data_IF_987385326103
#
_entry.id   IF_987385326103
#
_cell.length_a   1.000
_cell.length_b   1.000
_cell.length_c   1.000
_cell.angle_alpha   90.00
_cell.angle_beta   90.00
_cell.angle_gamma   90.00
#
_symmetry.space_group_name_H-M   'P 1'
#
loop_
_entity.id
_entity.type
_entity.pdbx_description
1 polymer ?
#
# COMPACT_ATOMS: atom_id res chain seq x y z
N UNK A 1 -8.29 3.82 -64.65
CA UNK A 1 -8.07 4.46 -63.65
C UNK A 1 -7.75 4.23 -62.45
N UNK A 2 -6.95 4.12 -61.61
CA UNK A 2 -6.55 4.56 -60.17
C UNK A 2 -5.95 3.47 -59.82
N UNK A 3 -4.23 2.97 -59.33
CA UNK A 3 -3.90 2.21 -58.36
C UNK A 3 -4.79 2.53 -57.14
N UNK A 4 -3.88 1.62 -56.42
CA UNK A 4 -3.81 1.43 -54.97
C UNK A 4 -3.33 0.43 -54.33
N UNK A 5 -2.12 0.59 -53.73
CA UNK A 5 -0.93 -0.63 -53.22
C UNK A 5 -1.66 -0.74 -51.53
N UNK A 6 -1.33 -1.89 -51.56
CA UNK A 6 -1.72 -2.19 -50.21
C UNK A 6 -0.33 -2.67 -49.50
N UNK A 7 0.22 -1.54 -48.42
CA UNK A 7 1.38 -2.15 -48.05
C UNK A 7 1.24 -2.75 -46.94
N UNK A 8 1.72 -3.80 -47.25
CA UNK A 8 1.70 -5.22 -46.19
C UNK A 8 2.83 -4.40 -44.50
N UNK A 9 2.21 -4.40 -43.91
CA UNK A 9 3.53 -4.25 -42.41
C UNK A 9 3.85 -5.87 -41.53
N UNK A 10 4.74 -6.50 -42.04
CA UNK A 10 4.65 -7.53 -41.40
C UNK A 10 5.10 -7.22 -40.16
N UNK A 11 4.77 -7.51 -38.79
CA UNK A 11 5.12 -7.87 -37.66
C UNK A 11 5.79 -9.27 -37.73
N UNK A 12 7.10 -9.44 -36.96
CA UNK A 12 8.13 -10.40 -37.21
C UNK A 12 7.78 -11.11 -35.50
N UNK A 13 6.86 -11.73 -35.27
CA UNK A 13 6.44 -12.32 -33.83
C UNK A 13 7.61 -13.69 -33.61
N UNK A 14 8.65 -13.62 -34.03
CA UNK A 14 9.59 -14.39 -33.82
C UNK A 14 10.42 -13.87 -32.63
N UNK A 15 10.18 -13.39 -31.43
CA UNK A 15 10.84 -13.37 -30.14
C UNK A 15 9.95 -13.21 -28.68
N UNK A 16 8.71 -13.81 -28.87
CA UNK A 16 7.70 -13.97 -27.50
C UNK A 16 7.76 -15.34 -26.88
N UNK A 17 8.80 -15.62 -25.48
CA UNK A 17 8.81 -17.14 -25.55
C UNK A 17 7.38 -17.20 -24.52
N UNK A 18 6.97 -18.28 -25.16
CA UNK A 18 5.73 -19.13 -24.90
C UNK A 18 4.83 -18.51 -23.32
N UNK A 19 4.15 -17.64 -23.48
CA UNK A 19 2.98 -17.04 -22.52
C UNK A 19 2.22 -18.26 -22.53
N UNK A 20 1.86 -18.51 -21.42
CA UNK A 20 0.52 -20.05 -21.36
C UNK A 20 -1.10 -19.13 -22.17
N UNK A 21 -1.38 -19.75 -23.19
CA UNK A 21 -2.36 -20.16 -23.83
C UNK A 21 -3.50 -20.53 -22.89
N UNK A 22 -4.52 -19.60 -22.72
CA UNK A 22 -5.82 -20.27 -22.23
C UNK A 22 -6.41 -21.04 -23.26
N UNK A 23 -6.39 -22.17 -23.22
CA UNK A 23 -7.72 -22.89 -23.71
C UNK A 23 -8.88 -22.97 -22.74
N UNK A 24 -9.57 -21.60 -23.45
CA UNK A 24 -10.98 -22.34 -22.79
C UNK A 24 -12.19 -23.45 -23.47
N UNK A 25 -12.13 -24.57 -22.51
CA UNK A 25 -12.76 -25.54 -23.23
C UNK A 25 -14.14 -25.12 -23.74
N UNK A 26 -14.14 -25.15 -25.53
CA UNK A 26 -15.46 -24.45 -25.74
C UNK A 26 -17.28 -24.94 -25.42
N UNK A 27 -16.94 -25.24 -24.67
CA UNK A 27 -18.24 -26.13 -23.48
C UNK A 27 -18.38 -25.23 -21.96
N UNK A 28 -18.18 -24.04 -21.63
CA UNK A 28 -18.66 -23.24 -20.63
C UNK A 28 -19.97 -22.45 -21.28
N UNK A 29 -20.67 -23.18 -21.96
CA UNK A 29 -22.42 -23.11 -22.53
C UNK A 29 -22.99 -23.50 -20.93
N UNK A 30 -23.54 -22.81 -20.54
CA UNK A 30 -25.79 -23.58 -19.63
C UNK A 30 -25.83 -23.69 -21.09
N UNK A 31 -26.33 -24.86 -21.19
CA UNK A 31 -27.30 -25.12 -22.29
C UNK A 31 -28.39 -24.97 -21.52
N UNK A 32 -29.23 -24.15 -22.12
CA UNK A 32 -30.62 -23.69 -21.86
C UNK A 32 -31.73 -24.24 -23.14
N UNK A 33 -30.64 -25.57 -23.90
CA UNK A 33 -31.43 -26.38 -24.70
C UNK A 33 -32.15 -27.40 -24.45
N UNK A 34 -32.45 -27.12 -23.32
CA UNK A 34 -33.82 -27.98 -22.48
C UNK A 34 -35.23 -26.56 -22.99
N UNK A 35 -35.44 -26.39 -24.17
CA UNK A 35 -36.06 -25.96 -24.67
C UNK A 35 -37.09 -24.51 -23.76
N UNK A 36 -36.70 -23.85 -23.97
CA UNK A 36 -38.12 -22.76 -22.78
C UNK A 36 -38.88 -23.68 -22.16
N UNK A 37 -38.05 -23.74 -20.59
CA UNK A 37 -39.49 -24.49 -19.98
C UNK A 37 -40.41 -23.22 -19.44
N UNK A 38 -41.45 -23.24 -19.57
CA UNK A 38 -42.43 -22.33 -18.80
C UNK A 38 -41.80 -22.41 -17.44
N UNK A 39 -41.76 -21.34 -17.05
CA UNK A 39 -41.52 -21.34 -15.24
C UNK A 39 -42.84 -22.18 -14.59
N UNK A 40 -42.78 -23.29 -14.46
CA UNK A 40 -43.55 -24.00 -13.16
C UNK A 40 -43.41 -23.36 -11.23
N UNK A 41 -43.85 -22.81 -10.63
CA UNK A 41 -43.97 -22.73 -9.57
C UNK A 41 -43.78 -23.68 -9.04
N UNK A 42 -42.58 -23.92 -8.52
CA UNK A 42 -41.73 -25.19 -7.55
C UNK A 42 -42.93 -25.65 -6.52
N UNK A 43 -43.25 -26.40 -6.84
CA UNK A 43 -44.18 -27.36 -5.67
C UNK A 43 -43.27 -27.94 -4.74
N UNK A 44 -42.78 -27.08 -3.52
CA UNK A 44 -41.63 -27.77 -2.42
C UNK A 44 -42.22 -28.99 -1.80
N UNK A 45 -42.30 -30.24 -2.53
CA UNK A 45 -43.11 -31.67 -1.89
C UNK A 45 -41.91 -32.04 -1.00
N UNK A 46 -41.10 -31.81 -1.11
CA UNK A 46 -39.86 -32.37 -0.55
C UNK A 46 -38.59 -31.25 -0.21
N UNK A 47 -38.85 -30.31 0.69
CA UNK A 47 -38.18 -29.40 0.92
C UNK A 47 -36.19 -29.94 1.33
N UNK A 48 -36.17 -30.78 1.90
CA UNK A 48 -34.64 -31.28 2.12
C UNK A 48 -33.93 -31.70 1.02
N UNK A 49 -34.87 -32.43 -0.39
CA UNK A 49 -34.09 -32.88 -1.55
C UNK A 49 -33.58 -31.62 -2.13
N UNK A 50 -34.74 -30.98 -2.14
CA UNK A 50 -34.36 -29.42 -2.96
C UNK A 50 -33.06 -28.74 -2.56
N UNK A 51 -33.11 -28.70 -1.74
CA UNK A 51 -31.60 -28.10 -0.65
C UNK A 51 -30.75 -28.87 -0.83
N UNK A 52 -30.80 -29.99 -0.86
CA UNK A 52 -29.38 -31.02 -1.48
C UNK A 52 -28.95 -31.00 -2.90
N UNK A 53 -30.41 -30.37 -3.61
CA UNK A 53 -29.62 -30.38 -4.89
C UNK A 53 -29.02 -29.12 -4.96
N UNK A 54 -29.63 -27.87 -4.61
CA UNK A 54 -28.98 -26.51 -4.88
C UNK A 54 -27.81 -26.58 -3.97
N UNK A 55 -27.11 -27.06 -3.36
CA UNK A 55 -26.05 -27.55 -2.85
C UNK A 55 -24.97 -28.43 -3.81
N UNK A 56 -25.55 -29.42 -4.33
CA UNK A 56 -24.31 -29.94 -5.48
C UNK A 56 -24.47 -29.13 -6.19
N UNK A 57 -25.51 -28.35 -6.66
CA UNK A 57 -25.27 -27.20 -8.14
C UNK A 57 -24.28 -26.42 -7.88
N UNK A 58 -24.31 -25.50 -6.29
CA UNK A 58 -23.34 -24.63 -5.49
C UNK A 58 -21.90 -25.25 -5.45
N UNK A 59 -21.58 -26.72 -5.34
CA UNK A 59 -20.32 -27.52 -5.14
C UNK A 59 -19.91 -27.11 -7.06
N UNK A 60 -20.57 -27.87 -7.99
CA UNK A 60 -20.13 -27.44 -9.79
C UNK A 60 -19.70 -26.25 -9.46
N UNK A 61 -20.89 -25.23 -9.49
CA UNK A 61 -20.53 -23.71 -9.50
C UNK A 61 -19.09 -23.64 -9.12
N UNK A 62 -19.05 -23.82 -7.95
CA UNK A 62 -18.00 -23.21 -7.13
C UNK A 62 -16.50 -23.82 -7.66
N UNK A 63 -16.43 -25.13 -7.75
CA UNK A 63 -15.30 -26.10 -8.48
C UNK A 63 -14.95 -25.40 -10.02
N UNK A 64 -16.22 -25.66 -10.78
CA UNK A 64 -15.77 -24.83 -11.71
C UNK A 64 -15.96 -23.39 -12.50
N UNK A 65 -17.12 -23.29 -12.64
CA UNK A 65 -17.70 -22.08 -13.35
C UNK A 65 -16.49 -20.58 -12.50
N UNK A 66 -17.11 -20.73 -10.94
CA UNK A 66 -16.39 -19.45 -10.21
C UNK A 66 -14.66 -19.33 -10.44
N UNK A 67 -14.18 -20.67 -10.19
CA UNK A 67 -12.38 -20.92 -9.76
C UNK A 67 -11.95 -20.48 -11.07
N UNK A 68 -12.59 -20.99 -12.33
CA UNK A 68 -12.32 -21.19 -13.80
C UNK A 68 -12.38 -19.15 -13.95
N UNK A 69 -13.08 -18.59 -13.82
CA UNK A 69 -13.65 -17.05 -13.58
C UNK A 69 -12.40 -16.28 -12.90
N UNK A 70 -11.77 -17.28 -11.70
CA UNK A 70 -10.81 -16.42 -10.60
C UNK A 70 -9.75 -16.99 -11.69
N UNK A 71 -9.15 -17.98 -11.94
CA UNK A 71 -8.29 -17.89 -12.71
C UNK A 71 -8.06 -16.89 -13.70
N UNK A 72 -8.66 -17.17 -14.48
CA UNK A 72 -8.67 -15.76 -15.93
C UNK A 72 -8.36 -14.43 -15.26
N UNK A 73 -9.29 -14.32 -13.87
CA UNK A 73 -9.22 -12.65 -13.20
C UNK A 73 -7.57 -12.64 -13.22
N UNK A 74 -6.90 -13.50 -12.53
CA UNK A 74 -5.40 -13.50 -12.03
C UNK A 74 -4.60 -13.62 -13.16
N UNK A 75 -4.83 -14.11 -13.98
CA UNK A 75 -4.06 -13.78 -15.81
C UNK A 75 -3.84 -12.12 -15.77
N UNK A 76 -5.19 -11.57 -15.74
CA UNK A 76 -5.36 -10.86 -16.48
C UNK A 76 -4.66 -9.55 -15.37
N UNK A 77 -4.95 -9.62 -14.14
CA UNK A 77 -3.87 -8.82 -13.41
C UNK A 77 -3.02 -9.25 -12.84
N UNK A 78 -2.13 -10.09 -13.75
CA UNK A 78 -0.23 -10.49 -13.71
C UNK A 78 -0.71 -9.46 -15.03
N UNK A 79 -1.44 -9.58 -15.90
CA UNK A 79 -0.39 -8.68 -16.98
C UNK A 79 -0.89 -7.31 -16.89
N UNK A 80 -1.80 -6.91 -15.98
CA UNK A 80 -1.75 -5.45 -15.47
C UNK A 80 -0.14 -4.87 -14.37
N UNK A 81 -0.40 -6.20 -13.82
CA UNK A 81 0.80 -6.10 -12.82
C UNK A 81 2.24 -5.32 -13.48
N UNK A 82 2.46 -6.59 -14.20
CA UNK A 82 3.67 -6.85 -15.62
C UNK A 82 3.83 -5.60 -16.35
N UNK A 83 2.75 -4.70 -17.35
CA UNK A 83 2.82 -3.35 -17.65
C UNK A 83 2.82 -2.43 -16.87
N UNK A 84 2.56 -2.13 -15.42
CA UNK A 84 3.31 -1.66 -14.47
C UNK A 84 4.68 -1.61 -13.95
N UNK A 85 5.40 -2.87 -13.47
CA UNK A 85 6.83 -3.35 -13.87
C UNK A 85 7.36 -2.77 -14.96
N UNK A 86 6.92 -2.85 -16.05
CA UNK A 86 7.66 -2.31 -17.32
C UNK A 86 7.86 -0.33 -17.55
N UNK A 87 7.24 0.03 -16.71
CA UNK A 87 7.18 1.66 -16.50
C UNK A 87 7.66 1.72 -15.63
N UNK A 88 7.97 1.23 -14.55
CA UNK A 88 8.99 1.43 -12.92
C UNK A 88 10.63 1.59 -13.63
N UNK A 89 10.65 0.77 -14.90
CA UNK A 89 12.25 0.81 -15.15
C UNK A 89 12.78 1.84 -16.13
N UNK A 90 11.86 2.27 -16.94
CA UNK A 90 12.07 2.92 -18.01
C UNK A 90 11.35 4.05 -18.24
N UNK A 91 12.03 5.32 -18.48
CA UNK A 91 10.97 6.87 -18.55
C UNK A 91 10.09 7.01 -19.96
N UNK A 92 10.94 6.58 -20.81
CA UNK A 92 10.48 6.84 -22.37
C UNK A 92 9.42 5.73 -22.32
N UNK A 93 9.03 4.76 -21.67
CA UNK A 93 7.90 3.45 -21.39
C UNK A 93 6.57 4.15 -20.89
N UNK A 94 7.20 4.99 -19.95
CA UNK A 94 6.09 5.24 -19.00
C UNK A 94 5.75 6.57 -19.36
N UNK A 95 6.03 7.33 -20.13
CA UNK A 95 5.25 8.57 -21.04
C UNK A 95 4.65 7.93 -21.93
N UNK A 96 4.97 6.84 -22.87
CA UNK A 96 4.12 6.52 -23.91
C UNK A 96 3.20 5.44 -23.17
N UNK A 97 3.21 4.36 -22.16
CA UNK A 97 2.04 4.32 -21.43
C UNK A 97 0.93 5.43 -20.76
N UNK A 98 1.24 6.41 -20.25
CA UNK A 98 0.82 7.27 -20.33
C UNK A 98 -0.17 7.38 -21.12
N UNK A 99 0.08 8.01 -21.84
CA UNK A 99 -0.30 8.11 -23.60
C UNK A 99 -1.40 7.47 -23.67
N UNK A 100 -0.89 6.18 -24.13
CA UNK A 100 -1.65 5.18 -23.91
C UNK A 100 -2.88 5.06 -23.39
N UNK A 101 -2.96 5.18 -22.26
CA UNK A 101 -4.09 5.10 -21.03
C UNK A 101 -5.28 6.13 -21.50
N UNK A 102 -4.58 7.16 -21.56
CA UNK A 102 -5.37 8.38 -22.09
C UNK A 102 -6.09 8.17 -23.18
N UNK A 103 -5.20 7.83 -24.46
CA UNK A 103 -5.97 7.56 -25.65
C UNK A 103 -7.21 6.68 -25.33
N UNK A 104 -6.88 5.51 -24.40
CA UNK A 104 -8.04 4.39 -24.50
C UNK A 104 -9.19 5.24 -23.82
N UNK A 105 -9.01 5.93 -22.19
CA UNK A 105 -10.12 7.12 -21.81
C UNK A 105 -10.63 7.72 -22.31
N UNK A 106 -10.24 8.33 -23.68
CA UNK A 106 -11.11 9.49 -24.78
C UNK A 106 -11.89 8.88 -25.51
N UNK A 107 -11.24 7.40 -26.09
CA UNK A 107 -12.04 6.66 -27.00
C UNK A 107 -12.57 5.82 -26.56
N UNK A 108 -12.88 5.49 -25.89
CA UNK A 108 -13.97 4.89 -24.57
C UNK A 108 -15.01 6.05 -23.79
N UNK A 109 -14.28 6.91 -24.16
CA UNK A 109 -15.29 8.21 -23.13
C UNK A 109 -15.18 7.20 -21.41
N UNK A 110 -14.58 7.21 -21.30
CA UNK A 110 -14.59 6.64 -19.74
C UNK A 110 -14.57 7.48 -18.38
N UNK A 111 -13.89 8.31 -18.96
CA UNK A 111 -14.51 9.64 -18.03
C UNK A 111 -13.40 9.35 -16.99
N UNK A 112 -12.57 8.91 -16.60
CA UNK A 112 -11.43 8.09 -15.41
C UNK A 112 -10.19 9.44 -15.45
N UNK A 113 -10.82 10.22 -14.25
CA UNK A 113 -9.49 10.86 -13.39
C UNK A 113 -8.02 10.51 -13.32
N UNK A 114 -6.95 10.60 -14.38
CA UNK A 114 -5.87 10.32 -14.24
C UNK A 114 -5.05 10.17 -13.52
N UNK A 115 -5.42 11.41 -12.17
CA UNK A 115 -4.50 12.07 -10.96
C UNK A 115 -4.01 10.65 -10.03
N UNK A 116 -5.06 9.29 -9.90
CA UNK A 116 -4.70 8.25 -9.29
C UNK A 116 -3.32 7.69 -9.67
N UNK A 117 -3.25 7.07 -8.70
CA UNK A 117 -1.58 6.15 -8.81
C UNK A 117 -2.15 5.67 -10.14
N UNK A 118 -0.65 5.34 -10.66
CA UNK A 118 -0.69 4.47 -12.18
C UNK A 118 -1.34 3.31 -12.58
N UNK A 119 -0.56 2.53 -11.04
CA UNK A 119 -1.13 0.81 -11.04
C UNK A 119 -2.88 1.11 -11.37
N UNK A 120 -3.36 1.99 -10.60
CA UNK A 120 -4.93 2.35 -10.58
C UNK A 120 -5.34 2.48 -11.89
N UNK A 121 -4.69 3.52 -12.67
CA UNK A 121 -4.92 4.20 -13.72
C UNK A 121 -5.17 2.82 -15.36
N UNK A 122 -4.29 2.13 -14.87
CA UNK A 122 -4.30 1.02 -15.61
C UNK A 122 -5.28 -0.15 -15.31
N UNK A 123 -5.47 -0.33 -14.03
CA UNK A 123 -6.79 -1.07 -14.01
C UNK A 123 -8.47 -0.31 -14.26
N UNK A 124 -7.93 0.49 -14.14
CA UNK A 124 -9.52 1.65 -14.38
C UNK A 124 -9.74 1.43 -15.97
N UNK A 125 -8.33 1.54 -16.73
CA UNK A 125 -8.64 1.17 -18.34
C UNK A 125 -9.38 0.32 -18.39
N UNK A 126 -8.72 -0.90 -18.09
CA UNK A 126 -8.97 -2.64 -18.51
C UNK A 126 -10.43 -2.98 -17.63
N UNK A 127 -10.65 -2.42 -16.59
CA UNK A 127 -12.08 -2.57 -16.15
C UNK A 127 -13.56 -1.97 -16.58
N UNK A 128 -12.75 -0.63 -16.64
CA UNK A 128 -13.37 0.24 -16.99
C UNK A 128 -14.26 1.13 -15.59
N UNK A 129 -15.44 1.63 -16.15
CA UNK A 129 -15.85 2.86 -15.29
C UNK A 129 -16.41 2.51 -13.66
N UNK A 130 -16.33 0.61 -13.08
CA UNK A 130 -16.16 0.19 -11.70
C UNK A 130 -15.26 0.55 -10.85
N UNK A 131 -15.52 2.04 -10.41
CA UNK A 131 -14.65 2.46 -9.27
C UNK A 131 -14.01 0.84 -7.95
N UNK A 132 -15.29 0.53 -7.92
CA UNK A 132 -15.45 -0.15 -6.70
C UNK A 132 -14.38 -1.10 -7.16
N UNK A 133 -14.55 -2.27 -8.50
CA UNK A 133 -13.61 -3.39 -8.48
C UNK A 133 -12.10 -2.72 -8.67
N UNK A 134 -11.99 -1.88 -9.58
CA UNK A 134 -10.88 -1.06 -10.16
C UNK A 134 -9.95 -0.67 -8.67
N UNK A 135 -10.69 -0.23 -7.29
CA UNK A 135 -9.96 -0.08 -6.46
C UNK A 135 -9.57 -1.30 -5.81
N UNK A 136 -10.36 -2.05 -5.50
CA UNK A 136 -10.03 -3.52 -4.72
C UNK A 136 -8.78 -4.27 -5.02
N UNK A 137 -9.19 -4.07 -6.54
CA UNK A 137 -7.73 -5.00 -7.55
C UNK A 137 -6.10 -3.82 -7.38
N UNK A 138 -6.25 -2.59 -7.57
CA UNK A 138 -5.31 -2.04 -7.45
C UNK A 138 -4.67 -2.12 -6.12
N UNK A 139 -5.32 -2.10 -4.94
CA UNK A 139 -5.26 -2.11 -2.95
C UNK A 139 -4.00 -3.64 -3.48
N UNK A 140 -4.89 -4.41 -3.60
CA UNK A 140 -4.25 -5.75 -3.65
C UNK A 140 -3.05 -5.90 -4.33
N UNK A 141 -2.92 -5.65 -5.84
CA UNK A 141 -1.62 -4.89 -6.62
C UNK A 141 -0.43 -4.35 -5.86
N UNK A 142 -0.56 -3.24 -5.06
CA UNK A 142 0.20 -2.63 -4.27
C UNK A 142 0.25 -3.47 -2.95
N UNK A 143 -0.27 -4.93 -2.58
CA UNK A 143 0.24 -5.26 -1.99
C UNK A 143 1.29 -6.47 -2.09
N UNK A 144 1.52 -6.75 -3.20
CA UNK A 144 1.92 -7.62 -4.03
C UNK A 144 2.83 -7.05 -4.15
N UNK A 145 2.95 -5.61 -4.72
CA UNK A 145 4.14 -5.05 -4.81
C UNK A 145 5.36 -4.44 -3.45
N UNK A 146 4.37 -4.27 -2.12
CA UNK A 146 4.69 -3.94 -1.47
C UNK A 146 5.64 -5.38 -0.80
N UNK A 147 5.20 -6.66 -1.15
CA UNK A 147 5.74 -7.94 -0.57
C UNK A 147 6.68 -8.30 -1.32
N UNK A 148 7.25 -7.45 -2.68
CA UNK A 148 7.80 -7.96 -4.00
C UNK A 148 8.12 -8.96 -4.55
N UNK A 149 6.66 -9.54 -4.98
CA UNK A 149 6.44 -10.19 -5.06
C UNK A 149 6.62 -10.68 -6.88
N UNK A 150 6.99 -11.22 -7.34
CA UNK A 150 7.66 -11.64 -9.31
C UNK A 150 6.35 -11.13 -9.52
N UNK A 151 5.87 -10.78 -11.07
CA UNK A 151 5.06 -11.27 -11.81
C UNK A 151 4.47 -12.52 -12.41
N UNK A 152 5.52 -13.49 -12.00
CA UNK A 152 4.87 -15.06 -12.93
C UNK A 152 4.53 -15.46 -11.58
N UNK A 153 4.80 -15.24 -10.20
CA UNK A 153 3.89 -15.92 -8.88
C UNK A 153 2.69 -14.94 -8.76
N UNK A 154 2.72 -13.79 -9.14
CA UNK A 154 1.05 -13.22 -8.66
C UNK A 154 0.19 -13.37 -9.31
N UNK A 155 -0.24 -14.88 -9.96
CA UNK A 155 -1.05 -15.24 -9.61
C UNK A 155 -1.29 -16.67 -8.49
N UNK A 156 -0.65 -17.23 -8.19
CA UNK A 156 -0.45 -17.87 -7.01
C UNK A 156 -0.12 -17.31 -5.41
N UNK A 157 0.09 -16.40 -5.61
CA UNK A 157 0.15 -15.51 -4.37
C UNK A 157 -1.79 -15.07 -4.08
N UNK A 158 -1.98 -14.79 -5.28
CA UNK A 158 -3.97 -14.27 -4.75
C UNK A 158 -4.03 -15.72 -4.50
N UNK A 159 -4.12 -16.83 -5.16
CA UNK A 159 -4.92 -18.22 -4.91
C UNK A 159 -4.45 -18.32 -3.14
N UNK A 160 -3.21 -18.25 -2.72
CA UNK A 160 -2.68 -18.59 -1.37
C UNK A 160 -3.44 -18.03 -1.03
N UNK A 161 -3.52 -16.43 -0.85
CA UNK A 161 -4.25 -16.03 0.23
C UNK A 161 -6.04 -15.36 0.11
N UNK A 162 -6.38 -16.84 -0.82
CA UNK A 162 -8.05 -16.88 -0.60
C UNK A 162 -8.77 -15.99 -1.61
N UNK A 163 -7.95 -14.56 -2.44
CA UNK A 163 -8.61 -13.92 -3.83
C UNK A 163 -7.93 -12.78 -3.06
N UNK A 164 -8.48 -12.09 -4.34
CA UNK A 164 -8.18 -10.63 -4.25
C UNK A 164 -8.65 -9.85 -3.01
N UNK A 165 -9.62 -10.11 -2.44
CA UNK A 165 -10.54 -9.59 -1.37
C UNK A 165 -9.59 -9.56 -0.10
N UNK A 166 -9.56 -10.82 0.07
CA UNK A 166 -8.28 -11.33 0.79
C UNK A 166 -6.97 -10.34 1.73
N UNK A 167 -6.70 -10.84 0.12
CA UNK A 167 -4.91 -9.58 -0.10
C UNK A 167 -5.39 -8.32 0.48
N UNK A 168 -6.39 -7.52 0.16
CA UNK A 168 -7.05 -6.37 0.27
C UNK A 168 -7.20 -6.37 2.28
N UNK A 169 -7.98 -7.16 2.22
CA UNK A 169 -8.28 -7.35 4.14
C UNK A 169 -6.59 -7.29 4.69
N UNK A 170 -5.53 -8.26 4.40
CA UNK A 170 -4.35 -8.33 5.38
C UNK A 170 -3.72 -6.92 5.18
N UNK A 171 -3.78 -6.28 4.01
CA UNK A 171 -2.83 -4.56 4.11
C UNK A 171 -3.57 -4.08 5.52
N UNK A 172 -4.88 -4.01 5.68
CA UNK A 172 -5.40 -3.75 6.94
C UNK A 172 -5.32 -3.60 7.99
N UNK A 173 -4.50 -5.02 8.44
CA UNK A 173 -4.32 -5.61 9.52
C UNK A 173 -2.83 -6.07 9.70
N UNK A 174 -2.00 -5.65 8.57
CA UNK A 174 -0.71 -5.66 8.61
C UNK A 174 -0.14 -4.25 8.04
N UNK A 175 -0.25 -3.48 8.12
CA UNK A 175 0.53 -2.36 7.88
C UNK A 175 1.22 -1.89 8.90
N UNK A 176 2.21 -1.83 8.58
CA UNK A 176 3.85 -1.49 8.76
C UNK A 176 3.64 -0.78 10.21
N UNK A 177 4.19 -1.16 11.49
CA UNK A 177 4.54 -1.32 13.11
C UNK A 177 3.85 0.72 12.91
N UNK A 178 2.82 0.81 13.53
CA UNK A 178 2.16 2.22 14.06
C UNK A 178 3.04 2.78 14.31
N UNK A 179 3.87 3.26 14.22
CA UNK A 179 4.62 4.45 14.77
C UNK A 179 4.00 5.26 15.79
N UNK A 180 4.59 4.90 17.20
CA UNK A 180 3.87 4.97 18.10
C UNK A 180 4.01 6.46 18.29
N UNK A 181 3.48 7.57 18.05
CA UNK A 181 4.11 9.13 17.43
C UNK A 181 4.05 9.56 19.20
N UNK A 182 2.97 9.48 19.70
CA UNK A 182 3.01 9.78 20.95
C UNK A 182 4.32 9.53 22.14
N UNK A 183 4.04 7.97 22.16
CA UNK A 183 5.48 7.93 22.36
C UNK A 183 6.94 7.65 22.43
N UNK A 184 6.82 8.74 20.95
CA UNK A 184 8.58 9.38 20.24
C UNK A 184 8.52 10.95 20.21
N UNK A 185 7.21 11.12 20.39
CA UNK A 185 7.30 12.90 20.88
C UNK A 185 7.99 12.96 22.13
N UNK A 186 7.49 11.97 23.23
CA UNK A 186 7.30 12.37 24.61
C UNK A 186 9.16 11.87 24.83
N UNK A 187 9.87 11.08 24.20
CA UNK A 187 11.02 10.98 24.08
C UNK A 187 12.30 11.93 23.78
N UNK A 188 11.50 12.46 22.64
CA UNK A 188 12.74 13.51 22.13
C UNK A 188 12.36 14.73 23.25
N UNK A 189 11.41 15.29 23.03
CA UNK A 189 10.39 16.45 24.09
C UNK A 189 11.16 16.48 25.62
N UNK A 190 11.76 15.37 26.41
CA UNK A 190 12.05 15.05 27.93
C UNK A 190 13.37 16.04 28.04
N UNK A 191 14.20 16.25 26.76
CA UNK A 191 15.66 16.76 26.92
C UNK A 191 15.50 18.26 26.42
N UNK A 192 14.30 18.55 26.16
CA UNK A 192 13.92 19.71 25.41
C UNK A 192 13.59 20.95 26.69
N UNK A 193 13.86 21.62 26.87
CA UNK A 193 13.69 22.48 28.15
C UNK A 193 13.70 23.93 28.15
N UNK A 194 12.69 24.76 27.34
CA UNK A 194 12.34 25.75 27.15
C UNK A 194 11.99 27.82 28.00
N UNK A 195 11.69 26.82 28.82
CA UNK A 195 11.13 27.72 30.30
C UNK A 195 11.02 26.75 31.37
N UNK A 196 11.18 27.54 32.57
CA UNK A 196 10.53 26.81 34.23
C UNK A 196 10.04 27.35 34.38
N UNK A 197 8.51 27.15 34.61
CA UNK A 197 7.68 27.95 35.61
C UNK A 197 7.23 27.54 36.78
N UNK A 198 7.39 28.85 37.51
CA UNK A 198 6.96 28.03 39.33
C UNK A 198 6.11 28.83 39.97
N UNK A 199 4.63 29.07 39.90
CA UNK A 199 3.99 29.77 39.98
C UNK A 199 2.47 29.57 40.56
N UNK A 200 2.09 30.26 41.74
CA UNK A 200 0.78 29.70 42.77
C UNK A 200 -0.18 29.37 41.40
N UNK A 201 -0.64 30.44 40.77
CA UNK A 201 -1.98 30.50 40.14
C UNK A 201 -1.98 29.69 39.12
N UNK A 202 -0.54 28.88 38.42
CA UNK A 202 -0.53 28.01 37.96
C UNK A 202 -0.60 26.89 38.43
N UNK A 203 -0.06 26.22 39.53
CA UNK A 203 0.12 24.98 40.76
C UNK A 203 -1.31 24.79 41.02
N UNK A 204 -2.02 25.96 41.73
CA UNK A 204 -3.43 25.85 42.10
C UNK A 204 -4.59 25.06 41.05
N UNK A 205 -4.14 25.33 39.66
CA UNK A 205 -5.04 24.85 38.41
C UNK A 205 -4.58 23.55 38.22
N UNK A 206 -3.93 22.95 38.47
CA UNK A 206 -2.88 20.90 38.32
C UNK A 206 -3.71 20.38 39.42
N UNK A 207 -4.25 19.32 38.94
CA UNK A 207 -4.30 17.98 39.58
C UNK A 207 -3.06 17.37 40.32
N UNK A 208 -2.94 17.49 41.46
CA UNK A 208 -2.05 16.29 42.03
C UNK A 208 -1.88 15.13 41.59
N UNK A 209 -3.40 14.34 41.48
CA UNK A 209 -2.77 13.20 41.12
C UNK A 209 -2.29 12.71 38.88
N UNK A 210 -2.16 14.04 38.83
CA UNK A 210 -1.36 13.40 37.48
C UNK A 210 0.25 14.00 37.22
N UNK A 211 0.75 14.33 38.24
CA UNK A 211 2.08 14.20 38.61
C UNK A 211 2.90 13.24 37.73
N UNK A 212 3.47 14.21 36.63
CA UNK A 212 4.50 13.10 36.07
C UNK A 212 3.77 13.00 34.51
N UNK A 213 2.59 13.82 33.93
CA UNK A 213 2.00 13.39 33.26
C UNK A 213 2.22 15.05 32.20
N UNK A 214 2.09 14.57 30.78
CA UNK A 214 2.06 16.07 29.87
C UNK A 214 1.02 17.02 30.47
N UNK A 215 1.40 18.43 30.54
CA UNK A 215 0.15 19.24 30.29
C UNK A 215 -0.21 20.48 29.33
N UNK A 216 -0.93 20.86 29.01
CA UNK A 216 -1.15 21.86 27.58
C UNK A 216 -1.39 23.30 28.14
N UNK A 217 -0.58 24.55 28.12
CA UNK A 217 -0.83 25.57 28.50
C UNK A 217 -0.96 26.38 27.59
N UNK A 218 -2.34 27.06 27.31
CA UNK A 218 -2.47 27.61 26.04
C UNK A 218 -2.01 29.25 26.48
N UNK A 219 -1.33 30.12 25.66
CA UNK A 219 -0.61 31.05 26.07
C UNK A 219 -1.05 32.24 24.45
N UNK A 220 -1.10 33.23 24.87
CA UNK A 220 -0.99 34.60 23.63
C UNK A 220 0.24 35.10 23.79
N UNK A 221 0.94 34.87 22.71
CA UNK A 221 2.09 35.95 22.60
C UNK A 221 1.34 37.42 22.56
N UNK A 222 2.94 38.39 23.10
CA UNK A 222 2.75 39.91 23.33
C UNK A 222 4.29 40.33 22.38
N UNK A 223 3.68 41.97 22.26
CA UNK A 223 4.50 42.08 20.91
C UNK A 223 6.36 41.86 21.17
N UNK A 224 6.25 42.06 22.49
CA UNK A 224 8.00 41.74 22.83
C UNK A 224 8.18 40.44 23.22
N UNK A 225 7.27 39.31 22.56
CA UNK A 225 7.56 37.94 22.79
C UNK A 225 7.39 37.48 23.88
N UNK A 226 6.77 37.98 24.91
CA UNK A 226 6.69 37.41 26.10
C UNK A 226 5.36 36.62 26.09
N UNK A 227 5.54 35.86 26.53
CA UNK A 227 4.06 34.81 26.94
C UNK A 227 3.18 34.84 28.20
N UNK A 228 1.81 35.23 27.59
CA UNK A 228 0.84 35.55 28.79
C UNK A 228 0.03 33.95 28.89
N UNK A 229 0.03 32.92 29.80
CA UNK A 229 -0.76 31.84 30.08
C UNK A 229 -1.87 31.86 30.34
N UNK A 230 -2.83 31.68 29.60
CA UNK A 230 -3.71 32.11 29.94
C UNK A 230 -5.34 30.82 30.72
N UNK A 231 -4.79 29.73 30.39
CA UNK A 231 -5.52 28.69 30.80
C UNK A 231 -4.45 27.19 30.51
N UNK A 232 -4.66 26.24 31.69
CA UNK A 232 -4.04 25.08 31.72
C UNK A 232 -5.30 23.48 31.18
N UNK A 233 -4.68 22.95 30.32
CA UNK A 233 -5.57 21.48 30.06
C UNK A 233 -4.34 20.29 30.31
N UNK A 234 -5.14 19.40 30.86
CA UNK A 234 -4.66 17.92 31.64
C UNK A 234 -5.54 17.18 30.98
N UNK A 235 -6.29 17.25 29.80
CA UNK A 235 -7.06 15.58 29.12
C UNK A 235 -6.08 15.33 28.39
N UNK A 236 -6.03 13.99 28.68
CA UNK A 236 -4.82 12.87 27.85
C UNK A 236 -5.46 12.87 26.56
N UNK A 237 -6.59 12.73 25.93
CA UNK A 237 -7.12 13.14 24.59
C UNK A 237 -6.01 14.41 23.88
N UNK A 238 -6.72 15.33 24.56
CA UNK A 238 -5.71 16.55 23.61
C UNK A 238 -4.15 16.93 23.89
N UNK A 239 -3.37 16.44 25.02
CA UNK A 239 -2.60 15.90 25.16
C UNK A 239 -1.57 14.82 24.19
N UNK A 240 -2.27 14.09 24.04
CA UNK A 240 -2.01 12.99 22.52
C UNK A 240 -2.47 14.16 21.44
N UNK A 241 -3.12 14.22 20.62
CA UNK A 241 -3.11 15.00 19.41
C UNK A 241 -1.97 16.32 19.46
N UNK A 242 -1.70 17.56 20.53
CA UNK A 242 -0.62 17.92 20.36
C UNK A 242 0.51 17.12 20.69
N UNK A 243 1.54 16.24 21.18
CA UNK A 243 2.02 15.28 21.11
C UNK A 243 2.40 14.67 19.48
N UNK A 244 1.52 14.39 18.74
CA UNK A 244 1.27 13.99 17.70
C UNK A 244 1.96 15.02 16.73
N UNK A 245 1.01 16.38 16.73
CA UNK A 245 1.31 17.48 15.93
C UNK A 245 2.82 18.18 16.09
N UNK A 246 3.24 17.81 17.31
CA UNK A 246 4.55 17.90 17.51
C UNK A 246 5.34 16.79 17.00
N UNK A 247 5.17 15.40 17.11
CA UNK A 247 5.63 14.68 15.85
C UNK A 247 5.83 14.87 14.17
N UNK A 248 4.42 15.13 13.48
CA UNK A 248 4.13 15.32 12.71
C UNK A 248 5.20 16.70 12.23
N UNK A 249 5.36 17.60 13.02
CA UNK A 249 6.60 18.87 12.41
C UNK A 249 7.68 18.53 12.63
N UNK A 250 8.29 17.59 13.42
CA UNK A 250 9.97 17.51 14.16
C UNK A 250 10.60 16.51 13.57
N UNK A 251 9.62 15.24 13.07
CA UNK A 251 9.85 13.89 13.13
C UNK A 251 11.10 13.81 11.52
N UNK A 252 11.17 14.71 10.94
CA UNK A 252 11.95 15.05 9.88
C UNK A 252 13.27 15.09 10.85
N UNK A 253 13.29 16.07 11.41
CA UNK A 253 15.03 16.65 12.18
C UNK A 253 15.27 15.69 12.89
N UNK A 254 14.21 15.25 13.57
CA UNK A 254 14.95 13.98 14.67
C UNK A 254 15.26 12.55 14.10
N UNK A 255 14.95 12.38 12.93
CA UNK A 255 15.46 11.31 12.04
C UNK A 255 17.11 11.67 11.43
N UNK A 256 17.32 12.66 11.43
CA UNK A 256 18.16 13.49 10.77
C UNK A 256 19.58 13.45 11.79
N UNK A 257 19.29 13.95 13.22
CA UNK A 257 19.65 14.13 13.95
C UNK A 257 20.27 12.35 14.96
N UNK A 258 19.61 11.61 14.88
CA UNK A 258 19.57 10.26 15.23
C UNK A 258 20.72 9.49 13.68
N UNK A 259 20.24 9.90 12.77
CA UNK A 259 21.44 9.48 11.69
C UNK A 259 22.67 9.97 12.10
N UNK A 260 22.96 11.23 12.34
CA UNK A 260 24.18 12.33 13.11
C UNK A 260 24.71 11.65 14.40
N UNK A 261 24.23 11.48 15.20
CA UNK A 261 24.62 10.64 16.71
C UNK A 261 24.29 9.28 16.53
N UNK A 262 24.53 8.17 15.62
CA UNK A 262 24.68 7.34 14.93
C UNK A 262 26.73 7.18 14.85
N UNK A 263 27.21 6.97 16.59
CA UNK A 263 28.65 6.90 16.89
C UNK A 263 29.24 5.93 15.80
N UNK A 264 30.07 6.90 14.86
CA UNK A 264 30.88 6.16 13.63
C UNK A 264 31.07 4.55 14.59
N UNK A 265 30.88 3.78 13.66
CA UNK A 265 30.99 2.00 13.86
C UNK A 265 31.88 1.63 14.54
N UNK A 266 31.82 0.40 15.54
CA UNK A 266 32.72 -0.34 16.29
C UNK A 266 34.29 -0.68 15.28
N UNK A 267 34.30 0.15 14.41
CA UNK A 267 35.44 -0.42 13.20
C UNK A 267 36.39 1.31 14.20
N UNK A 268 35.59 2.24 14.49
CA UNK A 268 36.66 3.49 14.72
C UNK A 268 37.42 3.35 15.55
N UNK A 269 36.91 2.88 16.71
CA UNK A 269 37.55 2.33 18.46
C UNK A 269 38.67 1.25 17.73
N UNK A 270 38.08 0.16 17.01
CA UNK A 270 39.42 -0.96 16.82
C UNK A 270 40.34 -0.30 16.07
N UNK A 271 39.98 0.57 14.76
CA UNK A 271 40.99 1.06 14.41
C UNK A 271 41.94 2.54 14.88
N UNK A 272 41.46 3.09 16.20
CA UNK A 272 42.04 3.68 16.98
C UNK A 272 43.07 3.09 17.69
N UNK A 273 42.89 1.98 18.38
CA UNK A 273 43.50 1.37 19.06
C UNK A 273 44.61 0.42 18.27
N UNK A 274 44.33 -0.14 17.35
CA UNK A 274 45.48 -0.95 16.21
C UNK A 274 46.44 0.16 15.69
N UNK A 275 45.58 1.05 15.59
CA UNK A 275 47.08 2.70 15.33
C UNK A 275 47.74 2.93 16.62
N UNK A 276 46.78 2.69 17.52
CA UNK A 276 48.05 3.34 18.73
C UNK A 276 48.73 2.04 19.44
N UNK A 277 48.79 1.00 18.92
CA UNK A 277 49.60 -0.44 19.30
C UNK A 277 50.57 -0.28 18.08
N UNK A 278 50.44 0.05 17.21
CA UNK A 278 51.77 -0.25 16.43
C UNK A 278 52.44 1.12 16.56
N UNK A 279 52.56 2.34 16.99
CA UNK A 279 53.04 3.52 17.12
C UNK A 279 54.30 3.46 18.66
N UNK A 280 53.74 2.39 19.48
CA UNK A 280 54.72 1.62 20.41
C UNK A 280 55.25 0.74 20.01
N UNK A 281 55.23 -0.08 19.10
CA UNK A 281 56.05 -1.12 18.77
C UNK A 281 57.41 -0.44 17.51
N UNK A 282 57.56 0.87 17.53
CA UNK A 282 58.21 1.36 16.63
C UNK A 282 59.80 1.89 17.52
N UNK A 283 59.14 1.93 18.74
CA UNK A 283 60.16 2.65 20.03
C UNK A 283 61.24 1.51 20.47
N UNK A 284 60.87 0.24 19.85
CA UNK A 284 61.69 -1.15 20.72
C UNK A 284 63.17 -1.42 19.87
N UNK A 285 62.53 -1.39 18.40
CA UNK A 285 63.99 -1.59 17.45
C UNK A 285 64.94 -1.12 17.39
N UNK A 286 65.30 0.28 17.57
CA UNK A 286 66.44 1.25 17.95
C UNK A 286 67.04 1.19 19.53
N UNK A 287 67.42 0.51 19.13
CA UNK A 287 68.48 0.10 20.58
C UNK A 287 69.47 -0.88 20.22
#
# INVERSE_FOLDING_TARGET
>A
MTTTLETTVNFNIAEIAAMPSITVPANATVSVDAGEAEWVAPVISNAYNTIVSLVADQEIWLNGVHRTANEQLYVILQRCYHLYSLMASDKDQNEKLKAAIERHNIERNLGIDTKSHTMTNIIKVVFGADRRRASSYSSALRVALAQKVKVQDLPQFLRDAGGVEEVRRKQTNGGAPKVDKVGAAVRQIAHVNLAVIDEEAISSKLDCGAIGKHVILVATQDVNGTLIINSVVQTEGVTNAVLTAIYNAEHKTWTKKADEEQPASEADELDALINAAVNDTDFAAAA
#
